data_IF_565073441034
#
_entry.id   IF_565073441034
#
_cell.length_a   1.000
_cell.length_b   1.000
_cell.length_c   1.000
_cell.angle_alpha   90.00
_cell.angle_beta   90.00
_cell.angle_gamma   90.00
#
_symmetry.space_group_name_H-M   'P 1'
#
loop_
_entity.id
_entity.type
_entity.pdbx_description
1 polymer ?
#
# COMPACT_ATOMS: atom_id res chain seq x y z
N UNK A 1 -6.17 2.01 0.18
CA UNK A 1 -4.52 0.91 1.04
C UNK A 1 -3.56 2.13 -0.37
N UNK A 2 -3.60 3.27 -0.72
CA UNK A 2 -2.69 3.66 -1.06
C UNK A 2 -1.60 4.85 -0.63
N UNK A 3 -2.52 4.84 0.56
CA UNK A 3 -1.39 6.00 1.97
C UNK A 3 -0.42 5.57 1.93
N UNK A 4 1.05 6.08 2.14
CA UNK A 4 1.86 5.49 2.96
C UNK A 4 2.39 6.39 3.91
N UNK A 5 1.40 7.31 4.56
CA UNK A 5 1.41 8.31 6.00
C UNK A 5 1.21 6.86 6.87
N UNK A 6 2.19 7.27 8.25
CA UNK A 6 2.07 6.28 9.08
C UNK A 6 0.25 6.53 9.81
N UNK A 7 0.13 7.74 9.97
CA UNK A 7 -1.43 8.29 10.41
C UNK A 7 -2.20 7.58 9.68
N UNK A 8 -2.42 7.21 9.02
CA UNK A 8 -3.15 6.62 7.83
C UNK A 8 -2.75 4.43 7.84
N UNK A 9 -2.05 4.01 8.57
CA UNK A 9 -1.61 2.98 9.04
C UNK A 9 -2.73 2.04 9.60
N UNK A 10 -3.19 0.70 9.48
CA UNK A 10 -3.72 -0.09 10.79
C UNK A 10 -2.97 -0.26 11.67
N UNK A 11 -3.50 0.07 12.87
CA UNK A 11 -2.88 -0.02 13.94
C UNK A 11 -3.68 -0.07 15.47
N UNK A 12 -3.66 -0.62 16.15
CA UNK A 12 -4.13 -0.67 17.38
C UNK A 12 -3.89 -0.17 18.32
N UNK A 13 -3.05 1.42 18.05
CA UNK A 13 -2.94 2.17 19.31
C UNK A 13 -4.32 3.11 19.43
N UNK A 14 -5.20 2.94 18.72
CA UNK A 14 -6.28 4.07 18.09
C UNK A 14 -7.21 2.45 18.20
N UNK A 15 -7.83 2.33 19.04
CA UNK A 15 -8.74 0.81 18.92
C UNK A 15 -9.72 1.49 17.74
N UNK A 16 -10.52 2.75 18.25
CA UNK A 16 -11.48 3.09 17.28
C UNK A 16 -11.05 3.37 15.64
N UNK A 17 -10.36 3.35 15.74
CA UNK A 17 -10.10 4.04 14.20
C UNK A 17 -9.29 2.64 13.54
N UNK A 18 -9.12 1.32 14.04
CA UNK A 18 -8.41 0.33 13.42
C UNK A 18 -10.25 -0.11 13.12
N UNK A 19 -10.74 -0.36 14.25
CA UNK A 19 -12.60 -1.09 14.07
C UNK A 19 -13.06 -0.58 12.71
N UNK A 20 -12.64 0.87 12.58
CA UNK A 20 -13.68 1.89 11.55
C UNK A 20 -12.88 1.58 9.94
N UNK A 21 -11.91 1.74 9.89
CA UNK A 21 -11.33 0.74 9.13
C UNK A 21 -11.07 -0.70 8.48
N UNK A 22 -11.09 -1.69 9.84
CA UNK A 22 -12.21 -2.74 9.33
C UNK A 22 -13.36 -3.32 8.83
N UNK A 23 -14.20 -2.73 9.49
CA UNK A 23 -15.70 -2.14 9.03
C UNK A 23 -15.67 -1.77 7.59
N UNK A 24 -14.95 -0.96 7.36
CA UNK A 24 -15.05 -0.34 5.73
C UNK A 24 -14.56 -0.74 4.94
N UNK A 25 -13.40 -1.98 5.38
CA UNK A 25 -13.04 -3.02 4.23
C UNK A 25 -14.41 -4.14 4.13
N UNK A 26 -14.71 -4.53 5.08
CA UNK A 26 -15.94 -5.55 5.30
C UNK A 26 -16.81 -4.97 4.24
N UNK A 27 -17.41 -3.94 4.48
CA UNK A 27 -18.70 -2.91 4.08
C UNK A 27 -18.36 -2.78 2.51
N UNK A 28 -17.33 -2.56 1.87
CA UNK A 28 -16.40 -2.21 0.42
C UNK A 28 -16.26 -4.33 -0.38
N UNK A 29 -16.62 -5.03 0.40
CA UNK A 29 -16.58 -6.42 0.12
C UNK A 29 -18.25 -6.78 -0.08
N UNK A 30 -18.78 -6.38 0.26
CA UNK A 30 -19.71 -6.23 0.58
C UNK A 30 -20.69 -5.53 -1.08
N UNK A 31 -20.32 -5.00 -0.77
CA UNK A 31 -20.53 -3.55 -2.10
C UNK A 31 -20.27 -4.42 -3.39
N UNK A 32 -18.94 -4.94 -3.38
CA UNK A 32 -18.21 -5.17 -4.59
C UNK A 32 -18.91 -6.79 -5.35
N UNK A 33 -19.50 -7.62 -4.21
CA UNK A 33 -20.02 -8.70 -4.00
C UNK A 33 -21.57 -8.34 -4.16
N UNK A 34 -22.55 -7.47 -4.53
CA UNK A 34 -23.57 -7.08 -4.59
C UNK A 34 -24.27 -6.31 -5.96
N UNK A 35 -22.29 -5.82 -6.56
CA UNK A 35 -22.58 -5.36 -8.19
C UNK A 35 -23.28 -6.05 -8.90
N UNK A 36 -24.16 -6.00 -9.52
CA UNK A 36 -24.58 -6.36 -10.40
C UNK A 36 -24.77 -6.23 -12.03
N UNK A 37 -23.35 -7.40 -12.48
CA UNK A 37 -23.03 -6.78 -14.21
C UNK A 37 -23.47 -7.21 -15.13
N UNK A 38 -24.27 -7.21 -16.11
CA UNK A 38 -24.63 -7.28 -16.97
C UNK A 38 -23.92 -8.27 -18.32
N UNK A 39 -23.65 -8.89 -18.60
CA UNK A 39 -23.41 -10.03 -20.24
C UNK A 39 -23.85 -9.06 -21.27
N UNK A 40 -23.45 -8.40 -22.34
CA UNK A 40 -23.80 -7.46 -23.65
C UNK A 40 -24.73 -8.78 -24.28
N UNK A 41 -23.94 -9.77 -24.00
CA UNK A 41 -25.01 -10.95 -24.75
C UNK A 41 -26.08 -11.39 -24.54
N UNK A 42 -25.79 -11.18 -23.25
CA UNK A 42 -27.34 -12.22 -22.42
C UNK A 42 -28.09 -11.34 -21.35
N UNK A 43 -28.84 -11.33 -20.81
CA UNK A 43 -29.47 -10.01 -19.74
C UNK A 43 -29.49 -11.27 -17.97
N UNK A 44 -28.17 -11.83 -18.36
CA UNK A 44 -27.77 -12.68 -16.95
C UNK A 44 -26.74 -12.29 -16.24
N UNK A 45 -26.65 -12.09 -15.04
CA UNK A 45 -25.41 -11.51 -13.83
C UNK A 45 -24.39 -12.12 -14.43
N UNK A 46 -23.60 -11.46 -14.50
CA UNK A 46 -21.34 -12.31 -14.51
C UNK A 46 -21.20 -11.52 -13.99
N UNK A 47 -20.25 -12.24 -13.30
CA UNK A 47 -19.14 -11.81 -12.17
C UNK A 47 -18.02 -11.92 -12.84
N UNK A 48 -17.76 -10.37 -12.71
CA UNK A 48 -15.86 -9.98 -13.24
C UNK A 48 -14.98 -10.34 -12.80
N UNK A 49 -13.73 -10.60 -13.33
CA UNK A 49 -12.61 -10.51 -12.28
C UNK A 49 -11.59 -9.36 -11.66
N UNK A 50 -12.67 -8.41 -11.59
CA UNK A 50 -12.39 -7.12 -11.05
C UNK A 50 -13.16 -7.78 -9.53
N UNK A 51 -14.39 -7.95 -9.55
CA UNK A 51 -15.21 -8.20 -8.38
C UNK A 51 -14.21 -9.48 -7.56
N UNK A 52 -13.70 -10.42 -8.02
CA UNK A 52 -12.99 -11.21 -7.77
C UNK A 52 -11.46 -10.89 -6.88
N UNK A 53 -11.01 -9.95 -8.05
CA UNK A 53 -9.83 -8.93 -7.52
C UNK A 53 -10.00 -8.62 -6.21
N UNK A 54 -10.93 -7.62 -6.26
CA UNK A 54 -11.13 -6.85 -4.53
C UNK A 54 -11.86 -8.01 -3.56
N UNK A 55 -12.64 -8.77 -4.05
CA UNK A 55 -12.89 -10.03 -3.07
C UNK A 55 -11.49 -10.29 -2.18
N UNK A 56 -10.71 -11.02 -2.91
CA UNK A 56 -9.50 -12.12 -2.81
C UNK A 56 -8.39 -10.89 -1.92
N UNK A 57 -8.32 -9.14 -2.42
CA UNK A 57 -7.19 -8.32 -2.35
C UNK A 57 -7.36 -7.96 -0.84
N UNK A 58 -9.10 -7.60 -0.82
CA UNK A 58 -9.79 -7.37 0.79
C UNK A 58 -9.63 -8.19 1.90
N UNK A 59 -9.78 -9.58 1.52
CA UNK A 59 -9.79 -10.52 2.36
C UNK A 59 -8.17 -11.21 3.07
N UNK A 60 -7.24 -10.91 1.62
CA UNK A 60 -5.59 -10.85 2.33
C UNK A 60 -5.57 -9.96 2.93
N UNK A 61 -5.95 -8.63 2.56
CA UNK A 61 -5.82 -7.64 3.59
C UNK A 61 -5.56 -7.27 5.05
N UNK A 62 -7.18 -8.01 5.40
CA UNK A 62 -7.72 -8.32 6.89
C UNK A 62 -7.22 -9.18 7.33
N UNK A 63 -6.60 -10.50 7.01
CA UNK A 63 -6.25 -11.68 7.30
C UNK A 63 -4.87 -11.12 7.85
N UNK A 64 -3.88 -10.53 6.55
CA UNK A 64 -2.43 -9.89 6.97
C UNK A 64 -2.58 -9.21 7.84
N UNK A 65 -3.00 -8.06 7.96
CA UNK A 65 -3.04 -7.21 9.42
C UNK A 65 -3.35 -7.86 10.34
N UNK A 66 -4.12 -8.60 10.56
CA UNK A 66 -4.69 -9.44 12.20
C UNK A 66 -3.85 -10.13 12.21
N UNK A 67 -2.78 -10.69 11.32
CA UNK A 67 -1.45 -11.37 11.76
C UNK A 67 -0.59 -11.08 12.57
N UNK A 68 -0.24 -9.65 11.77
CA UNK A 68 0.82 -9.04 12.18
C UNK A 68 0.33 -7.98 13.16
N UNK A 69 -0.77 -7.69 13.79
CA UNK A 69 -1.22 -7.06 14.65
C UNK A 69 -1.11 -7.60 15.95
N UNK A 70 -1.63 -8.63 15.80
CA UNK A 70 -2.57 -9.91 16.91
C UNK A 70 -1.76 -10.63 17.15
N UNK A 71 -0.91 -11.55 16.08
CA UNK A 71 -0.34 -12.29 16.66
C UNK A 71 1.33 -12.09 16.57
N UNK A 72 1.74 -11.53 15.77
CA UNK A 72 3.56 -10.98 15.49
C UNK A 72 3.49 -9.68 16.62
N UNK A 73 2.47 -9.07 17.11
CA UNK A 73 2.29 -7.93 18.15
C UNK A 73 3.03 -6.70 17.04
N UNK A 74 2.89 -6.41 15.81
CA UNK A 74 3.44 -5.26 15.13
C UNK A 74 2.71 -4.16 15.31
N UNK A 75 3.42 -2.75 15.64
CA UNK A 75 2.77 -1.83 16.16
C UNK A 75 1.55 -1.07 15.15
N UNK A 76 1.98 -1.15 13.66
CA UNK A 76 1.07 -1.18 12.42
C UNK A 76 1.54 -1.55 11.30
N UNK A 77 0.32 -1.79 10.51
CA UNK A 77 0.80 -2.11 8.92
C UNK A 77 0.37 -1.08 7.84
N UNK A 78 1.53 -1.02 7.43
CA UNK A 78 1.45 -0.13 5.70
C UNK A 78 0.13 -1.13 5.12
N UNK A 79 -0.58 -0.96 4.67
CA UNK A 79 -1.54 -2.31 3.39
C UNK A 79 -0.82 -1.27 2.19
N UNK A 80 -0.06 -0.03 1.61
CA UNK A 80 0.34 0.16 0.98
C UNK A 80 1.70 -0.26 0.01
N UNK A 81 2.47 -1.26 1.33
CA UNK A 81 3.52 -1.60 0.83
C UNK A 81 2.94 -2.94 0.22
N UNK A 82 1.61 -3.77 0.16
CA UNK A 82 1.39 -4.98 -0.60
C UNK A 82 0.72 -4.30 -1.87
N UNK A 83 1.05 -3.54 -2.66
CA UNK A 83 0.90 -3.01 -3.88
C UNK A 83 2.21 -3.30 -4.97
N UNK A 84 1.46 -3.22 -6.27
CA UNK A 84 2.97 -3.62 -7.20
C UNK A 84 2.86 -1.91 -7.38
N UNK A 85 2.58 -0.98 -6.83
CA UNK A 85 3.08 0.25 -7.25
C UNK A 85 4.56 0.70 -7.01
N UNK A 86 5.45 0.27 -6.56
CA UNK A 86 6.93 0.30 -5.89
C UNK A 86 7.81 -0.10 -7.80
N UNK A 87 7.44 -1.62 -7.77
CA UNK A 87 7.64 -2.34 -9.00
C UNK A 87 7.21 -1.60 -10.23
N UNK A 88 5.68 -1.27 -10.27
CA UNK A 88 5.34 -0.02 -11.53
C UNK A 88 6.22 1.76 -11.52
N UNK A 89 6.81 1.49 -10.25
CA UNK A 89 7.39 2.82 -10.66
C UNK A 89 8.98 2.67 -11.04
N UNK A 90 9.42 1.23 -10.65
CA UNK A 90 10.56 1.09 -11.10
C UNK A 90 10.27 0.85 -12.08
N UNK A 91 9.25 -0.05 -13.00
CA UNK A 91 9.56 0.31 -14.44
C UNK A 91 9.23 1.50 -15.05
N UNK A 92 8.64 2.57 -14.30
CA UNK A 92 8.77 4.20 -14.88
C UNK A 92 9.94 4.77 -14.95
N UNK A 93 10.94 4.42 -13.98
CA UNK A 93 12.75 4.74 -14.06
C UNK A 93 13.47 3.75 -14.96
N UNK A 94 12.93 3.00 -15.31
CA UNK A 94 13.54 2.27 -16.43
C UNK A 94 13.00 2.21 -17.83
N UNK A 95 11.76 2.77 -17.81
CA UNK A 95 10.93 3.52 -19.34
C UNK A 95 11.53 4.73 -19.28
N UNK A 96 11.87 5.83 -18.40
CA UNK A 96 12.20 7.04 -18.96
C UNK A 96 13.52 7.62 -19.47
N UNK A 97 14.30 6.37 -19.34
CA UNK A 97 16.09 6.06 -20.76
C UNK A 97 15.13 5.95 -21.62
N UNK A 98 14.65 4.67 -21.88
CA UNK A 98 14.31 4.29 -22.80
C UNK A 98 12.93 3.85 -23.12
N UNK A 99 12.02 4.59 -23.86
CA UNK A 99 9.78 4.20 -23.53
C UNK A 99 9.74 2.11 -23.67
N UNK A 100 10.67 1.70 -24.62
CA UNK A 100 10.77 0.50 -25.17
C UNK A 100 12.26 -0.38 -25.01
N UNK A 101 12.37 -0.49 -24.08
CA UNK A 101 13.93 -1.59 -23.49
C UNK A 101 13.98 -2.43 -24.34
N UNK A 102 14.50 -2.69 -24.65
CA UNK A 102 15.24 -4.47 -25.22
C UNK A 102 15.29 -5.21 -23.81
N UNK A 103 15.41 -6.38 -23.76
CA UNK A 103 15.94 -7.42 -22.57
C UNK A 103 17.00 -7.22 -22.19
N UNK A 104 18.17 -6.63 -23.26
CA UNK A 104 19.27 -6.32 -22.33
C UNK A 104 19.61 -5.00 -22.22
N UNK A 105 19.22 -4.17 -22.72
CA UNK A 105 19.05 -2.46 -22.40
C UNK A 105 18.48 -2.54 -20.51
N UNK A 106 17.45 -3.10 -20.76
CA UNK A 106 16.44 -3.47 -19.39
C UNK A 106 17.64 -4.25 -18.12
N UNK A 107 18.43 -4.99 -18.86
CA UNK A 107 19.16 -5.73 -17.52
C UNK A 107 20.48 -4.72 -17.54
N UNK A 108 21.11 -4.34 -18.63
CA UNK A 108 21.80 -3.36 -17.73
C UNK A 108 21.54 -2.21 -17.19
N UNK A 109 20.05 -1.70 -17.03
CA UNK A 109 19.80 -0.52 -16.47
C UNK A 109 18.97 -0.30 -15.37
N UNK A 110 18.76 -2.00 -15.02
CA UNK A 110 18.31 -2.66 -13.62
C UNK A 110 20.18 -2.76 -13.04
N UNK A 111 20.83 -2.87 -13.44
CA UNK A 111 22.35 -3.13 -12.89
C UNK A 111 22.83 -2.03 -12.45
N UNK A 112 22.70 -1.38 -13.46
CA UNK A 112 23.30 0.52 -12.91
C UNK A 112 22.85 0.70 -12.10
N UNK A 113 21.38 0.98 -11.96
CA UNK A 113 20.36 1.03 -11.35
C UNK A 113 20.43 0.36 -9.49
N UNK A 114 20.92 -0.62 -9.36
CA UNK A 114 21.72 -1.23 -7.98
C UNK A 114 22.54 -0.39 -7.62
N UNK A 115 22.80 0.15 -8.12
CA UNK A 115 24.31 1.36 -7.48
C UNK A 115 23.63 2.48 -6.95
N UNK A 116 22.24 3.10 -7.17
CA UNK A 116 21.98 4.32 -7.22
C UNK A 116 20.54 4.09 -6.11
N UNK A 117 20.53 5.16 -5.06
CA UNK A 117 19.25 4.93 -4.48
C UNK A 117 17.93 5.74 -5.57
N UNK A 118 16.98 4.41 -5.55
CA UNK A 118 15.61 4.99 -6.46
C UNK A 118 14.55 5.80 -5.49
N UNK A 119 15.43 6.99 -5.54
CA UNK A 119 14.93 8.50 -4.63
C UNK A 119 15.52 9.52 -5.28
N UNK A 120 14.75 9.77 -6.70
CA UNK A 120 14.82 11.00 -7.10
C UNK A 120 13.79 11.66 -8.61
N UNK A 121 12.39 11.07 -8.15
CA UNK A 121 10.96 11.35 -8.28
C UNK A 121 11.43 13.05 -8.62
N UNK A 122 12.05 13.68 -9.58
CA UNK A 122 11.82 15.28 -9.60
C UNK A 122 10.62 15.61 -8.40
N UNK A 123 11.86 16.46 -7.56
CA UNK A 123 11.08 17.89 -7.00
C UNK A 123 10.30 18.66 -8.16
N UNK A 124 8.96 18.82 -7.67
CA UNK A 124 8.46 20.02 -8.29
C UNK A 124 7.32 19.76 -7.37
N UNK A 125 6.88 20.13 -6.70
CA UNK A 125 6.13 19.79 -5.67
C UNK A 125 6.03 19.27 -4.04
N UNK A 126 6.38 19.57 -2.96
CA UNK A 126 6.21 19.82 -2.08
C UNK A 126 6.80 18.36 -1.07
N UNK A 127 7.52 19.06 0.10
CA UNK A 127 7.91 18.01 1.27
C UNK A 127 7.31 16.46 1.34
N UNK A 128 8.65 15.30 0.77
CA UNK A 128 8.86 14.58 1.35
C UNK A 128 10.13 13.88 1.92
N UNK A 129 10.33 13.66 2.56
CA UNK A 129 11.54 13.23 3.81
C UNK A 129 12.38 14.02 3.91
N UNK A 130 11.52 14.66 5.20
CA UNK A 130 12.61 15.73 6.37
C UNK A 130 12.03 15.26 7.66
N UNK A 131 13.22 14.68 8.58
CA UNK A 131 13.00 14.01 9.84
C UNK A 131 12.13 12.72 9.98
N UNK A 132 13.04 11.43 9.97
CA UNK A 132 12.76 10.34 10.51
C UNK A 132 13.52 10.66 12.49
N UNK A 133 13.97 11.73 12.57
CA UNK A 133 14.90 11.67 13.88
C UNK A 133 13.82 12.65 15.18
N UNK A 134 12.77 12.91 15.09
CA UNK A 134 11.70 13.40 15.56
C UNK A 134 10.83 12.74 16.76
N UNK A 135 10.70 11.38 16.25
CA UNK A 135 9.65 11.12 16.46
C UNK A 135 9.72 10.66 17.74
N UNK A 136 11.37 10.40 18.32
CA UNK A 136 11.75 9.39 18.86
C UNK A 136 11.74 9.99 20.48
N UNK A 137 11.38 11.85 19.89
CA UNK A 137 11.43 12.98 21.30
C UNK A 137 10.28 12.95 21.76
N UNK A 138 9.10 12.33 21.51
CA UNK A 138 7.47 12.70 21.97
C UNK A 138 7.24 11.76 22.66
N UNK A 139 8.06 10.44 22.76
CA UNK A 139 7.28 9.47 24.23
C UNK A 139 8.81 9.35 25.43
N UNK A 140 9.36 10.36 25.51
CA UNK A 140 10.21 10.20 26.92
C UNK A 140 10.78 11.85 27.06
N UNK A 141 9.72 12.70 27.74
CA UNK A 141 9.94 13.64 28.85
C UNK A 141 8.93 13.80 29.80
N UNK A 142 8.37 13.37 30.81
CA UNK A 142 7.75 13.55 31.38
C UNK A 142 7.88 11.87 32.51
N UNK A 143 8.81 11.65 33.62
CA UNK A 143 8.85 12.56 34.93
C UNK A 143 10.33 12.17 35.49
N UNK A 144 11.12 13.51 36.04
CA UNK A 144 12.06 13.28 36.66
C UNK A 144 11.74 13.41 37.91
N UNK A 145 12.59 12.47 39.21
CA UNK A 145 13.22 12.39 40.55
C UNK A 145 11.76 11.66 41.24
N UNK A 146 12.74 10.72 42.01
CA UNK A 146 13.33 9.81 42.84
C UNK A 146 13.72 8.41 42.36
#
# INVERSE_FOLDING_TARGET
>A
MTSRYIGTAMSNFKESSHDEAVAFLEEFMVMFSSLSIKATSTDRDCFKPVQNGVLISTTSALRIQHELLNVYNFLFVLLCRFTRDALENLFSCVRSKNPVPRALEFKLTLRLDHGKPVLQAKQEGELCCGRMDAVARVCGAEEGCL
#
